data_IF_184426879349
#
_entry.id   IF_184426879349
#
_cell.length_a   1.000
_cell.length_b   1.000
_cell.length_c   1.000
_cell.angle_alpha   90.00
_cell.angle_beta   90.00
_cell.angle_gamma   90.00
#
_symmetry.space_group_name_H-M   'P 1'
#
loop_
_entity.id
_entity.type
_entity.pdbx_description
1 polymer ?
#
# COMPACT_ATOMS: atom_id res chain seq x y z
N UNK A 1 33.08 -8.28 23.85
CA UNK A 1 32.19 -6.61 23.04
C UNK A 1 32.74 -6.28 21.58
N UNK A 2 33.61 -6.80 21.78
CA UNK A 2 34.41 -6.43 20.08
C UNK A 2 33.48 -7.65 18.68
N UNK A 3 33.77 -8.38 18.99
CA UNK A 3 32.82 -9.34 17.91
C UNK A 3 30.92 -9.53 17.80
N UNK A 4 30.54 -8.62 18.80
CA UNK A 4 28.89 -8.35 18.73
C UNK A 4 29.16 -7.33 17.80
N UNK A 5 30.05 -6.34 17.54
CA UNK A 5 29.80 -4.87 16.87
C UNK A 5 30.21 -5.40 14.96
N UNK A 6 30.92 -6.32 15.05
CA UNK A 6 31.16 -6.61 13.61
C UNK A 6 29.93 -7.72 12.97
N UNK A 7 29.20 -8.14 14.39
CA UNK A 7 27.64 -8.54 13.18
C UNK A 7 26.84 -7.65 13.02
N UNK A 8 26.73 -6.51 13.55
CA UNK A 8 25.33 -5.94 13.02
C UNK A 8 26.34 -4.73 11.79
N UNK A 9 27.69 -4.61 11.58
CA UNK A 9 28.00 -4.19 10.30
C UNK A 9 27.46 -3.96 8.87
N UNK A 10 27.00 -5.65 8.95
CA UNK A 10 27.47 -5.71 7.25
C UNK A 10 25.29 -6.15 7.12
N UNK A 11 24.61 -5.21 7.35
CA UNK A 11 23.36 -5.57 6.43
C UNK A 11 22.99 -5.76 5.34
N UNK A 12 22.60 -7.25 5.06
CA UNK A 12 21.98 -7.55 3.87
C UNK A 12 21.85 -6.07 2.92
N UNK A 13 21.93 -6.33 1.44
CA UNK A 13 21.99 -5.41 0.44
C UNK A 13 21.04 -5.99 -0.59
N UNK A 14 20.35 -5.05 -1.49
CA UNK A 14 19.56 -5.77 -2.81
C UNK A 14 20.71 -6.03 -3.66
N UNK A 15 20.76 -7.32 -4.24
CA UNK A 15 21.54 -7.60 -5.48
C UNK A 15 21.57 -6.65 -6.50
N UNK A 16 21.02 -5.83 -7.41
CA UNK A 16 20.30 -4.89 -8.36
C UNK A 16 19.57 -3.74 -7.78
N UNK A 17 19.43 -2.68 -8.99
CA UNK A 17 18.63 -1.84 -8.60
C UNK A 17 17.20 -1.59 -8.72
N UNK A 18 16.84 -2.62 -10.17
CA UNK A 18 15.69 -3.17 -10.25
C UNK A 18 15.16 -3.53 -9.46
N UNK A 19 15.84 -4.82 -8.79
CA UNK A 19 15.41 -5.66 -7.26
C UNK A 19 14.77 -4.53 -6.27
N UNK A 20 15.58 -3.56 -5.78
CA UNK A 20 15.45 -2.10 -5.06
C UNK A 20 13.99 -1.61 -5.44
N UNK A 21 13.74 -1.29 -6.92
CA UNK A 21 12.88 -0.50 -7.52
C UNK A 21 11.40 -1.23 -7.37
N UNK A 22 11.37 -2.69 -7.73
CA UNK A 22 10.31 -3.44 -8.01
C UNK A 22 9.63 -3.86 -6.18
N UNK A 23 10.98 -4.06 -5.48
CA UNK A 23 10.42 -4.40 -4.42
C UNK A 23 9.70 -3.04 -3.48
N UNK A 24 10.32 -2.27 -3.78
CA UNK A 24 9.63 -0.49 -2.97
C UNK A 24 8.68 -0.24 -3.70
N UNK A 25 8.25 -0.12 -4.97
CA UNK A 25 7.61 -0.68 -5.42
C UNK A 25 6.28 -1.11 -5.55
N UNK A 26 6.55 -2.56 -5.27
CA UNK A 26 5.81 -3.56 -4.62
C UNK A 26 5.21 -3.05 -3.02
N UNK A 27 5.71 -2.62 -2.15
CA UNK A 27 5.36 -2.68 -1.17
C UNK A 27 4.16 -1.29 -1.11
N UNK A 28 4.27 -0.20 -2.08
CA UNK A 28 3.78 1.20 -2.15
C UNK A 28 2.40 0.37 -3.33
N UNK A 29 2.54 -0.12 -3.98
CA UNK A 29 1.72 -1.11 -4.96
C UNK A 29 0.94 -2.36 -4.31
N UNK A 30 -0.37 -1.87 -3.74
CA UNK A 30 -1.24 -2.89 -3.28
C UNK A 30 -2.77 -2.50 -3.13
N UNK A 31 -3.60 -2.75 -1.97
CA UNK A 31 -4.91 -1.98 -2.39
C UNK A 31 -5.49 -0.93 -2.34
N UNK A 32 -4.58 -0.16 -1.99
CA UNK A 32 -4.82 1.50 -2.75
C UNK A 32 -4.78 1.78 -4.05
N UNK A 33 -3.85 0.99 -4.62
CA UNK A 33 -3.61 1.29 -6.04
C UNK A 33 -4.69 0.51 -6.75
N UNK A 34 -5.08 -0.47 -6.71
CA UNK A 34 -5.94 -1.42 -7.05
C UNK A 34 -7.29 -1.74 -6.66
N UNK A 35 -7.64 -1.43 -5.83
CA UNK A 35 -9.38 -1.27 -5.12
C UNK A 35 -9.58 0.13 -4.96
N UNK A 36 -8.54 1.11 -3.58
CA UNK A 36 -9.16 2.24 -3.42
C UNK A 36 -9.38 3.51 -4.12
N UNK A 37 -7.98 3.64 -5.36
CA UNK A 37 -8.30 4.19 -6.16
C UNK A 37 -9.19 4.10 -6.98
N UNK A 38 -9.26 2.81 -7.99
CA UNK A 38 -10.35 2.89 -8.77
C UNK A 38 -11.56 3.92 -8.15
N UNK A 39 -12.02 3.25 -7.34
CA UNK A 39 -14.11 3.32 -6.37
C UNK A 39 -13.47 4.64 -6.08
N UNK A 40 -12.46 5.52 -5.95
CA UNK A 40 -12.56 6.99 -5.33
C UNK A 40 -12.50 7.30 -6.52
N UNK A 41 -11.38 7.40 -7.81
CA UNK A 41 -11.70 8.33 -8.77
C UNK A 41 -12.76 8.09 -9.53
N UNK A 42 -13.84 6.61 -9.68
CA UNK A 42 -14.83 6.82 -9.81
C UNK A 42 -16.01 7.85 -9.03
N UNK A 43 -16.25 8.07 -7.76
CA UNK A 43 -16.64 8.16 -7.03
C UNK A 43 -16.92 10.18 -7.17
N UNK A 44 -15.54 10.43 -7.36
CA UNK A 44 -14.99 12.52 -7.60
C UNK A 44 -15.03 12.18 -8.90
N UNK A 45 -14.96 12.22 -9.77
CA UNK A 45 -15.52 12.37 -10.93
C UNK A 45 -14.17 12.15 -11.85
N UNK A 46 -13.19 11.43 -11.96
CA UNK A 46 -12.69 10.60 -12.97
C UNK A 46 -11.71 11.26 -13.16
N UNK A 47 -11.23 11.53 -14.62
CA UNK A 47 -10.01 12.59 -14.64
C UNK A 47 -9.42 13.48 -13.66
N UNK A 48 -10.13 14.51 -13.71
CA UNK A 48 -10.07 15.87 -12.90
C UNK A 48 -9.76 15.63 -11.82
N UNK A 49 -10.18 14.62 -10.63
CA UNK A 49 -10.08 13.86 -9.85
C UNK A 49 -8.37 13.51 -9.78
N UNK A 50 -8.30 12.61 -10.97
CA UNK A 50 -7.04 12.06 -10.72
C UNK A 50 -6.04 13.06 -11.24
N UNK A 51 -6.00 13.97 -11.84
CA UNK A 51 -4.86 15.61 -11.91
C UNK A 51 -4.64 16.30 -10.91
N UNK A 52 -5.88 16.17 -9.59
CA UNK A 52 -5.70 16.91 -9.04
C UNK A 52 -4.97 15.88 -7.63
N UNK A 53 -5.07 14.76 -7.21
CA UNK A 53 -4.27 13.18 -6.96
C UNK A 53 -2.62 13.51 -7.09
N UNK A 54 -2.66 13.32 -8.47
CA UNK A 54 -1.36 13.31 -9.16
C UNK A 54 -0.16 14.80 -8.74
N UNK A 55 -1.20 16.05 -8.27
CA UNK A 55 -0.59 17.06 -8.20
C UNK A 55 -0.44 17.23 -6.61
N UNK A 56 -1.34 16.62 -5.73
CA UNK A 56 -0.21 15.95 -4.64
C UNK A 56 0.14 15.25 -4.33
N UNK A 57 0.17 14.02 -5.03
CA UNK A 57 1.49 13.27 -4.95
C UNK A 57 2.70 13.34 -4.55
N UNK A 58 3.19 14.53 -5.99
CA UNK A 58 4.50 15.29 -6.02
C UNK A 58 4.63 16.21 -4.85
N UNK A 59 3.60 16.71 -4.47
CA UNK A 59 4.53 17.94 -3.26
C UNK A 59 3.67 17.26 -1.83
N UNK A 60 3.02 16.47 -1.59
CA UNK A 60 3.21 15.82 -0.16
C UNK A 60 4.14 14.41 -0.25
N UNK A 61 3.83 13.52 -1.11
CA UNK A 61 4.16 12.19 -1.25
C UNK A 61 5.70 11.84 -1.59
N UNK A 62 6.31 12.66 -2.36
CA UNK A 62 7.39 12.60 -2.83
C UNK A 62 8.46 12.82 -1.81
N UNK A 63 8.67 14.61 -1.27
CA UNK A 63 9.52 14.55 -0.11
C UNK A 63 9.48 14.15 0.80
N UNK A 64 8.25 13.67 1.39
CA UNK A 64 7.83 12.82 2.62
C UNK A 64 9.12 11.24 2.21
N UNK A 65 8.63 10.59 1.16
CA UNK A 65 9.07 9.18 1.05
C UNK A 65 10.58 9.60 0.84
N UNK A 66 11.21 10.57 0.25
CA UNK A 66 12.49 10.98 0.27
C UNK A 66 13.24 10.50 1.82
N UNK A 67 12.55 11.54 2.62
CA UNK A 67 13.06 11.78 4.17
C UNK A 67 13.04 10.53 4.66
N UNK A 68 11.79 9.33 4.28
CA UNK A 68 11.63 8.16 4.62
C UNK A 68 12.74 7.17 5.04
N UNK A 69 13.20 6.99 3.11
CA UNK A 69 14.55 6.53 2.59
C UNK A 69 15.61 7.20 3.26
N UNK A 70 15.88 8.34 3.62
CA UNK A 70 17.03 9.28 3.60
C UNK A 70 17.55 8.96 5.85
N UNK A 71 16.47 8.15 6.44
CA UNK A 71 16.27 7.94 7.65
C UNK A 71 17.00 6.64 7.61
N UNK A 72 16.00 5.51 6.93
CA UNK A 72 16.19 3.96 6.45
C UNK A 72 17.77 3.89 6.48
N UNK A 73 18.39 4.70 5.58
CA UNK A 73 19.83 4.59 4.74
C UNK A 73 20.76 5.16 5.45
N UNK A 74 20.69 6.58 6.36
CA UNK A 74 21.81 6.90 7.26
C UNK A 74 21.36 6.18 8.49
N UNK A 75 20.50 5.26 9.14
CA UNK A 75 20.36 4.80 10.36
C UNK A 75 20.96 2.93 10.45
N UNK A 76 20.71 2.63 9.00
CA UNK A 76 20.80 0.88 8.21
C UNK A 76 20.02 0.08 9.04
N UNK A 77 19.00 0.58 9.70
CA UNK A 77 17.86 0.07 10.90
C UNK A 77 16.73 0.39 10.56
N UNK A 78 15.71 -0.48 10.51
CA UNK A 78 14.43 -0.87 10.85
C UNK A 78 14.05 0.38 11.53
N UNK A 79 12.61 0.77 11.50
CA UNK A 79 11.82 1.71 12.10
C UNK A 79 11.85 1.48 13.66
N UNK A 80 12.18 0.00 14.17
CA UNK A 80 12.89 -0.35 15.50
C UNK A 80 13.63 0.51 16.32
N UNK A 81 14.61 0.43 15.61
CA UNK A 81 16.20 1.51 16.08
C UNK A 81 16.52 3.23 15.22
N UNK A 82 15.38 3.11 13.79
CA UNK A 82 16.41 3.93 13.25
C UNK A 82 16.47 5.31 13.98
N UNK A 83 15.44 5.89 14.37
CA UNK A 83 15.50 6.83 15.37
C UNK A 83 15.75 7.24 16.23
N UNK A 84 16.27 6.12 16.92
CA UNK A 84 17.18 6.20 18.28
C UNK A 84 18.60 6.31 18.11
N UNK A 85 19.13 5.89 16.82
CA UNK A 85 20.69 6.25 16.09
C UNK A 85 20.66 7.30 15.75
N UNK A 86 19.90 7.95 15.19
CA UNK A 86 19.75 8.97 14.73
C UNK A 86 19.20 10.55 15.55
N UNK A 87 18.70 9.93 16.41
CA UNK A 87 18.05 11.31 17.56
C UNK A 87 19.37 12.10 18.06
N UNK A 88 19.58 13.26 18.38
CA UNK A 88 20.24 14.44 18.93
C UNK A 88 19.96 13.45 20.48
N UNK A 89 20.59 13.44 21.17
CA UNK A 89 21.18 13.39 22.92
C UNK A 89 19.95 13.70 23.58
N UNK A 90 19.18 12.73 24.29
CA UNK A 90 18.47 13.23 25.36
C UNK A 90 16.95 12.90 24.33
N UNK A 91 17.08 13.37 23.52
CA UNK A 91 15.77 13.39 22.62
C UNK A 91 14.65 12.52 22.51
N UNK A 92 13.55 12.26 22.73
CA UNK A 92 12.68 11.15 22.39
C UNK A 92 11.94 10.77 21.50
N UNK A 93 12.52 10.89 20.43
CA UNK A 93 11.94 10.70 19.00
C UNK A 93 11.78 9.09 18.56
N UNK A 94 12.86 8.03 19.14
CA UNK A 94 12.92 6.98 19.17
C UNK A 94 11.25 6.41 19.56
N UNK A 95 10.79 7.22 20.46
CA UNK A 95 9.73 6.76 20.96
C UNK A 95 8.41 6.15 19.97
N UNK A 96 8.64 6.89 19.37
CA UNK A 96 7.81 6.82 17.72
C UNK A 96 7.78 5.31 17.59
N UNK A 97 8.72 4.70 17.58
CA UNK A 97 9.12 3.40 17.21
C UNK A 97 8.37 2.68 17.75
N UNK A 98 7.64 2.76 18.39
CA UNK A 98 6.75 1.50 18.96
C UNK A 98 5.46 1.36 18.39
N UNK A 99 4.72 2.93 17.81
CA UNK A 99 3.76 3.13 16.94
C UNK A 99 3.45 2.81 15.86
N UNK A 100 5.18 3.11 14.87
CA UNK A 100 5.57 2.63 13.97
C UNK A 100 5.63 1.20 13.67
N UNK A 101 5.84 0.48 14.79
CA UNK A 101 6.22 -1.19 14.54
C UNK A 101 4.67 -1.51 15.09
N UNK A 102 3.93 -1.03 15.64
CA UNK A 102 2.54 -2.02 16.10
C UNK A 102 1.16 -1.66 14.98
N UNK A 103 1.88 -0.32 13.95
CA UNK A 103 1.26 0.03 12.66
C UNK A 103 1.37 -1.01 11.36
N UNK A 104 2.68 -1.80 11.63
CA UNK A 104 2.44 -2.20 10.90
C UNK A 104 2.13 -4.11 10.66
N UNK A 105 1.79 -3.94 12.34
CA UNK A 105 0.86 -5.47 12.63
C UNK A 105 -0.38 -5.25 12.76
N UNK A 106 -1.08 -3.94 13.23
CA UNK A 106 -2.60 -3.68 12.82
C UNK A 106 -2.70 -4.02 11.38
N UNK A 107 -1.89 -3.43 10.41
CA UNK A 107 -1.97 -3.74 8.85
C UNK A 107 -1.87 -4.94 8.68
N UNK A 108 -1.13 -5.60 8.97
CA UNK A 108 -1.03 -7.10 8.55
C UNK A 108 -2.24 -7.33 9.40
N UNK A 109 -2.98 -6.86 10.20
CA UNK A 109 -4.50 -8.09 10.87
C UNK A 109 -5.25 -7.89 9.62
N UNK A 110 -5.49 -7.13 8.97
CA UNK A 110 -7.08 -7.26 7.80
C UNK A 110 -6.01 -7.43 6.53
N UNK A 111 -4.83 -6.77 6.09
CA UNK A 111 -4.18 -6.95 4.75
C UNK A 111 -4.07 -8.62 4.70
N UNK A 112 -3.70 -9.15 5.53
CA UNK A 112 -4.13 -11.28 5.21
C UNK A 112 -5.25 -11.35 4.95
N UNK A 113 -6.28 -10.72 5.33
CA UNK A 113 -7.96 -11.63 5.22
C UNK A 113 -7.93 -10.90 3.88
N UNK A 114 -7.92 -9.60 3.38
CA UNK A 114 -8.28 -9.22 2.31
C UNK A 114 -7.32 -9.78 1.17
N UNK A 115 -5.92 -10.16 1.32
CA UNK A 115 -5.48 -10.92 0.08
C UNK A 115 -5.82 -12.20 0.27
N UNK A 116 -6.44 -13.28 1.08
CA UNK A 116 -7.08 -14.14 1.20
C UNK A 116 -8.20 -14.17 -0.15
N UNK A 117 -8.57 -12.89 0.22
CA UNK A 117 -10.16 -12.96 -0.71
C UNK A 117 -9.88 -13.02 -2.02
N UNK A 118 -9.02 -11.72 -2.64
CA UNK A 118 -8.19 -12.00 -4.13
C UNK A 118 -7.71 -13.23 -4.30
N UNK A 119 -6.77 -14.50 -3.52
CA UNK A 119 -6.55 -15.21 -4.12
C UNK A 119 -7.66 -16.11 -4.23
N UNK A 120 -8.52 -16.53 -3.06
CA UNK A 120 -9.64 -17.24 -3.22
C UNK A 120 -10.59 -16.79 -4.35
N UNK A 121 -10.93 -15.67 -4.74
CA UNK A 121 -11.57 -14.94 -6.11
C UNK A 121 -10.87 -15.74 -7.53
N UNK A 122 -9.31 -15.19 -7.57
CA UNK A 122 -8.48 -16.03 -8.62
C UNK A 122 -9.10 -17.91 -8.56
N UNK A 123 -9.21 -18.55 -7.69
CA UNK A 123 -9.67 -19.84 -7.85
C UNK A 123 -10.82 -20.07 -8.02
N UNK A 124 -11.76 -19.46 -7.78
CA UNK A 124 -13.06 -19.25 -8.06
C UNK A 124 -13.99 -18.70 -9.33
N UNK A 125 -12.89 -17.85 -10.06
CA UNK A 125 -13.13 -17.21 -11.43
C UNK A 125 -12.40 -18.49 -12.36
N UNK A 126 -11.40 -19.27 -11.88
CA UNK A 126 -10.38 -20.28 -13.08
C UNK A 126 -11.29 -21.44 -12.99
N UNK A 127 -12.34 -21.64 -11.52
CA UNK A 127 -12.95 -22.87 -11.84
C UNK A 127 -14.42 -22.45 -12.31
N UNK A 128 -14.71 -21.69 -12.59
CA UNK A 128 -16.19 -21.04 -13.18
C UNK A 128 -17.66 -20.95 -12.19
N UNK A 129 -16.85 -20.87 -10.93
CA UNK A 129 -18.13 -20.18 -9.79
C UNK A 129 -19.19 -18.96 -9.92
N UNK A 130 -18.90 -18.19 -11.34
CA UNK A 130 -19.50 -17.25 -11.59
C UNK A 130 -20.20 -17.24 -12.52
N UNK A 131 -19.60 -18.52 -13.60
CA UNK A 131 -20.38 -18.42 -14.93
C UNK A 131 -21.78 -18.74 -14.59
N UNK A 132 -23.11 -18.38 -15.68
CA UNK A 132 -24.62 -18.36 -15.63
C UNK A 132 -25.14 -17.63 -14.49
N UNK A 133 -24.36 -17.08 -13.48
CA UNK A 133 -25.11 -16.58 -12.02
C UNK A 133 -25.46 -15.63 -12.27
N UNK A 134 -26.44 -15.28 -11.78
CA UNK A 134 -27.50 -13.80 -11.64
C UNK A 134 -26.71 -13.01 -10.63
N UNK A 135 -26.59 -11.60 -10.88
CA UNK A 135 -26.10 -10.51 -10.22
C UNK A 135 -26.58 -10.78 -8.51
N UNK A 136 -27.49 -11.54 -7.89
CA UNK A 136 -27.77 -11.36 -6.83
C UNK A 136 -27.12 -12.58 -6.70
N UNK A 137 -27.09 -13.91 -7.24
CA UNK A 137 -26.01 -15.06 -6.51
C UNK A 137 -24.49 -14.72 -7.00
N UNK A 138 -23.85 -13.76 -7.62
CA UNK A 138 -22.55 -13.41 -7.62
C UNK A 138 -22.36 -12.37 -5.93
N UNK A 139 -23.35 -11.77 -5.80
CA UNK A 139 -23.79 -10.57 -4.75
C UNK A 139 -23.56 -11.99 -3.34
N UNK A 140 -24.14 -12.90 -3.64
CA UNK A 140 -24.28 -13.81 -2.26
C UNK A 140 -22.77 -14.97 -2.20
N UNK A 141 -22.52 -14.97 -3.63
CA UNK A 141 -20.75 -15.40 -3.13
C UNK A 141 -19.94 -15.13 -2.43
N UNK A 142 -19.93 -13.46 -2.64
CA UNK A 142 -19.07 -12.66 -1.74
C UNK A 142 -19.99 -12.87 -0.59
N UNK A 143 -20.96 -12.98 0.50
CA UNK A 143 -21.56 -12.89 1.64
C UNK A 143 -20.98 -14.01 2.07
N UNK A 144 -21.35 -15.40 1.17
CA UNK A 144 -21.14 -16.25 1.81
C UNK A 144 -19.72 -16.82 2.37
N UNK A 145 -19.11 -16.46 1.52
CA UNK A 145 -17.76 -16.65 1.58
C UNK A 145 -17.57 -15.67 3.16
N UNK A 146 -18.16 -14.57 3.48
CA UNK A 146 -17.98 -13.45 4.54
C UNK A 146 -18.38 -14.09 6.11
N UNK A 147 -19.59 -15.11 5.77
CA UNK A 147 -19.88 -15.73 6.59
C UNK A 147 -19.40 -17.08 7.10
N UNK A 148 -18.82 -17.21 5.92
CA UNK A 148 -18.08 -18.81 6.79
C UNK A 148 -16.67 -18.27 7.37
N UNK A 149 -16.40 -18.60 8.28
CA UNK A 149 -15.20 -18.44 9.55
C UNK A 149 -13.93 -19.30 8.77
N UNK A 150 -14.32 -20.70 8.47
CA UNK A 150 -13.48 -21.40 8.03
C UNK A 150 -12.49 -21.00 6.77
N UNK A 151 -13.77 -20.76 5.80
CA UNK A 151 -13.12 -20.03 4.52
C UNK A 151 -12.41 -19.13 4.26
N UNK A 152 -12.31 -18.01 4.90
CA UNK A 152 -11.71 -17.02 5.52
C UNK A 152 -10.29 -17.09 6.29
N UNK A 153 -10.63 -17.71 7.56
CA UNK A 153 -9.16 -18.40 8.25
C UNK A 153 -7.69 -18.77 6.90
N UNK A 154 -8.71 -19.67 6.25
CA UNK A 154 -8.15 -20.84 5.64
C UNK A 154 -7.65 -20.06 4.51
N UNK A 155 -7.95 -19.03 3.38
CA UNK A 155 -7.50 -18.09 2.54
C UNK A 155 -6.50 -17.13 3.37
N UNK A 156 -6.89 -16.78 4.57
CA UNK A 156 -6.07 -16.04 5.19
C UNK A 156 -4.55 -16.67 5.86
N UNK A 157 -4.81 -17.55 6.18
CA UNK A 157 -3.66 -18.64 6.13
C UNK A 157 -2.78 -18.81 5.00
N UNK A 158 -3.69 -19.18 4.37
CA UNK A 158 -2.83 -19.50 2.31
C UNK A 158 -2.05 -18.15 2.50
N UNK A 159 -2.11 -16.66 2.67
CA UNK A 159 -2.06 -15.63 2.39
C UNK A 159 -1.04 -15.31 3.10
N UNK A 160 -0.72 -15.10 4.38
CA UNK A 160 0.23 -15.50 5.46
C UNK A 160 1.50 -16.18 5.30
N UNK A 161 1.37 -17.54 5.00
CA UNK A 161 2.20 -18.34 5.08
C UNK A 161 3.11 -18.38 3.56
N UNK A 162 2.47 -17.90 2.28
CA UNK A 162 3.29 -17.16 0.78
C UNK A 162 3.72 -16.42 1.45
N UNK A 163 3.15 -15.27 2.34
CA UNK A 163 4.49 -14.10 2.46
C UNK A 163 5.79 -14.33 3.45
N UNK A 164 5.32 -15.04 4.51
CA UNK A 164 6.48 -15.78 5.13
C UNK A 164 7.09 -17.15 4.33
N UNK A 165 6.47 -17.73 3.86
CA UNK A 165 7.82 -18.82 3.02
C UNK A 165 8.75 -17.75 1.91
N UNK A 166 8.46 -16.71 1.40
CA UNK A 166 9.37 -16.09 0.90
C UNK A 166 10.35 -15.31 1.78
N UNK A 167 9.42 -14.38 2.50
CA UNK A 167 10.86 -14.38 3.30
C UNK A 167 11.94 -14.94 4.03
N UNK A 168 11.35 -16.51 4.06
CA UNK A 168 12.13 -17.15 4.71
C UNK A 168 13.51 -17.40 3.96
N UNK A 169 13.35 -17.29 2.41
CA UNK A 169 14.56 -17.67 1.78
C UNK A 169 15.54 -16.23 1.27
N UNK A 170 15.38 -15.33 2.66
CA UNK A 170 16.01 -14.50 2.72
C UNK A 170 16.05 -13.23 1.42
N UNK A 171 16.76 -12.23 1.91
CA UNK A 171 16.61 -10.75 1.07
C UNK A 171 16.51 -10.94 -0.68
N UNK A 172 17.74 -11.24 -0.94
CA UNK A 172 18.07 -11.41 -2.33
C UNK A 172 17.37 -12.34 -3.06
N UNK A 173 17.25 -13.62 -2.58
CA UNK A 173 16.97 -15.39 -2.56
C UNK A 173 15.25 -15.31 -2.90
N UNK A 174 15.00 -15.13 -2.18
CA UNK A 174 13.40 -14.30 -1.95
C UNK A 174 12.70 -13.22 -1.84
N UNK A 175 12.69 -12.86 -0.99
CA UNK A 175 12.15 -11.22 -1.25
C UNK A 175 12.39 -10.44 -2.46
N UNK A 176 13.66 -9.97 -3.19
CA UNK A 176 13.93 -9.45 -4.04
C UNK A 176 13.58 -10.37 -5.49
N UNK A 177 13.91 -11.51 -5.87
CA UNK A 177 14.20 -12.44 -6.39
C UNK A 177 12.61 -12.61 -6.64
N UNK A 178 11.49 -12.80 -5.95
CA UNK A 178 9.87 -13.16 -5.95
C UNK A 178 9.64 -12.24 -6.08
N UNK A 179 9.66 -10.99 -5.92
CA UNK A 179 9.05 -9.58 -5.94
C UNK A 179 9.05 -9.47 -7.04
N UNK A 180 10.45 -9.39 -7.85
CA UNK A 180 10.41 -9.33 -9.27
C UNK A 180 9.93 -10.13 -10.21
N UNK A 181 9.74 -10.79 -9.80
CA UNK A 181 9.19 -12.33 -10.98
C UNK A 181 7.57 -11.80 -10.72
N UNK A 182 7.16 -11.80 -9.71
CA UNK A 182 5.52 -11.22 -9.52
C UNK A 182 5.40 -10.25 -10.03
N UNK A 183 5.69 -9.00 -9.30
CA UNK A 183 5.64 -7.77 -10.41
C UNK A 183 6.42 -7.57 -11.70
N UNK A 184 6.74 -8.47 -12.86
CA UNK A 184 7.11 -8.40 -14.02
C UNK A 184 6.00 -9.30 -14.83
N UNK A 185 5.41 -10.01 -13.96
CA UNK A 185 4.27 -10.87 -14.17
C UNK A 185 2.71 -9.93 -14.03
N UNK A 186 2.75 -8.76 -12.96
CA UNK A 186 1.58 -8.32 -12.98
C UNK A 186 1.50 -7.10 -14.00
N UNK A 187 2.87 -6.74 -14.54
CA UNK A 187 2.77 -5.66 -15.73
C UNK A 187 2.42 -6.24 -16.65
N UNK A 188 2.97 -7.41 -16.77
CA UNK A 188 2.41 -8.09 -18.37
C UNK A 188 0.64 -8.69 -18.20
N UNK A 189 0.04 -8.76 -17.42
CA UNK A 189 -1.24 -9.01 -16.79
C UNK A 189 -1.95 -8.67 -16.83
N UNK A 190 -1.88 -7.05 -16.52
CA UNK A 190 -2.52 -5.57 -16.25
C UNK A 190 -2.18 -5.14 -17.54
N UNK A 191 -1.19 -5.21 -18.66
CA UNK A 191 -1.15 -5.28 -19.94
C UNK A 191 -2.03 -5.45 -20.93
N UNK A 192 -2.46 -6.91 -21.01
CA UNK A 192 -3.51 -8.01 -21.56
C UNK A 192 -4.63 -7.40 -21.17
N UNK A 193 -5.09 -7.18 -19.79
CA UNK A 193 -6.06 -6.86 -19.03
C UNK A 193 -6.85 -5.34 -19.62
N UNK A 194 -5.95 -4.34 -19.87
CA UNK A 194 -6.21 -2.97 -20.54
C UNK A 194 -6.32 -2.96 -21.77
N UNK A 195 -5.52 -3.85 -22.87
CA UNK A 195 -5.81 -4.25 -24.63
C UNK A 195 -7.05 -4.91 -24.54
N UNK A 196 -7.76 -6.10 -23.55
CA UNK A 196 -9.12 -6.15 -23.45
C UNK A 196 -10.62 -5.79 -22.77
N UNK A 197 -10.10 -4.61 -21.76
CA UNK A 197 -10.88 -3.62 -21.90
C UNK A 197 -11.26 -1.95 -22.70
N UNK A 198 -9.80 -1.75 -22.95
CA UNK A 198 -10.36 -1.11 -23.99
C UNK A 198 -11.16 -1.06 -25.33
N UNK A 199 -10.89 -2.39 -25.67
CA UNK A 199 -11.33 -3.09 -27.38
C UNK A 199 -12.46 -3.41 -26.66
N UNK A 200 -13.15 -3.56 -26.00
CA UNK A 200 -15.25 -3.72 -25.37
C UNK A 200 -15.88 -2.56 -26.36
N UNK A 201 -16.66 -3.28 -26.67
CA UNK A 201 -18.19 -2.50 -27.38
C UNK A 201 -18.46 -1.45 -26.02
N UNK A 202 -18.38 0.15 -26.25
CA UNK A 202 -19.07 1.23 -25.30
C UNK A 202 -17.76 1.09 -24.75
N UNK A 203 -16.40 0.78 -24.61
CA UNK A 203 -14.97 1.19 -23.76
C UNK A 203 -14.99 2.71 -23.94
N UNK A 204 -15.45 3.29 -24.94
CA UNK A 204 -15.14 5.10 -25.36
C UNK A 204 -15.43 5.85 -24.41
N UNK A 205 -16.80 5.27 -23.72
CA UNK A 205 -17.28 6.16 -22.65
C UNK A 205 -16.83 5.88 -20.99
N UNK A 206 -16.06 5.01 -20.78
CA UNK A 206 -15.13 4.72 -19.77
C UNK A 206 -13.75 5.63 -20.16
N UNK A 207 -13.25 5.60 -21.25
CA UNK A 207 -11.95 6.37 -21.53
C UNK A 207 -12.16 7.60 -21.31
N UNK A 208 -13.36 8.44 -22.29
CA UNK A 208 -13.76 9.62 -21.90
C UNK A 208 -14.21 9.94 -20.48
N UNK A 209 -14.30 9.49 -19.83
CA UNK A 209 -14.65 9.38 -18.51
C UNK A 209 -13.07 9.54 -17.42
N UNK A 210 -12.40 8.70 -17.86
CA UNK A 210 -11.21 8.74 -16.99
C UNK A 210 -10.11 9.28 -17.65
N UNK A 211 -10.01 9.60 -18.65
CA UNK A 211 -9.24 10.24 -19.78
C UNK A 211 -8.99 11.34 -20.07
N UNK A 212 -10.43 12.21 -19.48
CA UNK A 212 -10.65 13.53 -20.46
C UNK A 212 -11.39 14.52 -19.31
N UNK A 213 -10.51 15.60 -18.25
CA UNK A 213 -10.77 16.12 -16.97
C UNK A 213 -12.18 16.74 -17.46
N UNK A 214 -13.00 16.84 -16.13
CA UNK A 214 -14.71 17.42 -16.28
C UNK A 214 -14.57 18.10 -14.78
N UNK A 215 -14.25 19.23 -14.80
CA UNK A 215 -13.98 20.21 -13.74
C UNK A 215 -15.41 20.74 -13.22
N UNK A 216 -16.63 20.59 -14.03
CA UNK A 216 -17.57 20.89 -13.40
C UNK A 216 -18.48 19.88 -12.47
N UNK A 217 -17.72 18.24 -13.26
CA UNK A 217 -18.25 17.37 -12.25
C UNK A 217 -17.98 17.62 -10.20
N UNK A 218 -16.43 17.82 -10.45
CA UNK A 218 -15.59 18.68 -9.34
C UNK A 218 -16.63 19.82 -8.64
N UNK A 219 -16.93 20.64 -8.93
CA UNK A 219 -17.94 21.42 -8.47
C UNK A 219 -19.14 20.99 -8.33
N UNK A 220 -20.09 20.42 -9.40
CA UNK A 220 -21.34 19.66 -8.25
C UNK A 220 -21.19 18.97 -7.36
N UNK A 221 -19.97 18.70 -7.08
CA UNK A 221 -19.33 17.24 -5.91
C UNK A 221 -19.00 17.90 -4.49
N UNK A 222 -18.80 19.30 -4.98
CA UNK A 222 -17.83 20.38 -3.63
C UNK A 222 -17.01 20.35 -3.85
N UNK A 223 -15.63 21.19 -4.12
CA UNK A 223 -14.40 21.49 -4.45
C UNK A 223 -13.11 20.65 -3.54
N UNK A 224 -13.70 21.08 -1.99
CA UNK A 224 -12.80 20.98 -0.69
C UNK A 224 -13.07 19.30 -0.47
N UNK A 225 -14.22 19.11 -0.76
CA UNK A 225 -14.56 17.35 -0.73
C UNK A 225 -13.61 16.15 -1.32
N UNK A 226 -13.72 17.33 -3.40
CA UNK A 226 -12.70 16.48 -4.25
C UNK A 226 -11.18 16.06 -3.66
N UNK A 227 -10.81 17.72 -3.46
CA UNK A 227 -9.28 18.10 -3.10
C UNK A 227 -9.19 17.13 -1.91
N UNK A 228 -9.92 16.99 -0.90
CA UNK A 228 -9.70 16.45 0.61
C UNK A 228 -9.76 14.65 0.59
N UNK A 229 -9.85 14.52 -0.47
CA UNK A 229 -10.58 12.55 -0.91
C UNK A 229 -9.07 12.45 -1.91
N UNK A 230 -8.49 13.45 -2.99
CA UNK A 230 -7.43 13.51 -3.34
C UNK A 230 -5.95 13.65 -2.53
N UNK A 231 -6.15 14.54 -1.87
CA UNK A 231 -5.28 14.72 -0.93
C UNK A 231 -4.76 13.33 0.18
N UNK A 232 -5.93 13.03 0.40
CA UNK A 232 -5.53 11.34 1.05
C UNK A 232 -5.64 10.31 0.58
N UNK A 233 -5.98 10.26 -0.55
CA UNK A 233 -5.42 9.43 -1.96
C UNK A 233 -4.15 8.99 -1.46
N UNK A 234 -3.31 10.52 -2.36
CA UNK A 234 -1.91 10.82 -2.37
C UNK A 234 -0.96 10.41 -1.36
N UNK A 235 -1.30 10.97 -0.04
CA UNK A 235 -0.73 10.19 1.04
C UNK A 235 -0.83 9.37 1.42
N UNK A 236 -1.93 8.40 1.01
CA UNK A 236 -2.04 6.79 1.65
C UNK A 236 -0.69 6.08 0.27
N UNK A 237 -1.68 6.56 -0.83
CA UNK A 237 -0.83 5.04 -2.36
C UNK A 237 0.41 4.63 -1.48
N UNK A 238 1.75 5.74 -1.43
CA UNK A 238 3.11 5.44 -0.90
C UNK A 238 3.37 4.68 0.33
N UNK A 239 2.16 4.37 1.35
CA UNK A 239 2.41 3.24 2.42
C UNK A 239 3.23 4.61 3.34
N UNK A 240 3.53 5.31 3.32
CA UNK A 240 4.30 6.30 4.29
C UNK A 240 3.80 6.28 5.94
N UNK A 241 5.03 6.93 6.72
CA UNK A 241 4.69 6.83 8.03
C UNK A 241 4.83 5.73 8.84
N UNK A 242 4.90 4.27 8.08
CA UNK A 242 4.87 2.78 9.33
C UNK A 242 6.28 2.63 9.12
N UNK A 243 7.20 3.50 8.18
CA UNK A 243 8.66 2.44 8.23
C UNK A 243 8.76 2.10 7.30
N UNK A 244 7.44 0.82 6.22
CA UNK A 244 7.89 -0.18 5.60
C UNK A 244 8.90 0.70 4.20
N UNK A 245 8.91 2.14 3.43
CA UNK A 245 10.08 2.17 3.13
C UNK A 245 11.37 2.56 3.74
N UNK A 246 11.40 2.90 4.55
CA UNK A 246 12.57 3.06 5.11
C UNK A 246 13.08 1.75 5.18
N UNK A 247 12.85 0.76 5.76
CA UNK A 247 13.44 -0.28 5.55
C UNK A 247 14.37 -1.02 4.69
N UNK A 248 13.54 -0.44 3.40
CA UNK A 248 14.48 -0.77 1.87
C UNK A 248 15.34 0.34 1.87
N UNK A 249 15.33 1.46 2.24
CA UNK A 249 16.28 2.41 1.88
C UNK A 249 17.23 1.91 3.05
N UNK A 250 17.35 1.17 4.01
CA UNK A 250 18.44 0.47 4.61
C UNK A 250 19.51 -0.28 3.82
N UNK A 251 18.57 -0.59 2.57
CA UNK A 251 19.27 -1.80 2.37
C UNK A 251 20.04 -1.66 0.91
N UNK A 252 20.18 -0.22 0.70
CA UNK A 252 20.78 0.79 -0.90
C UNK A 252 22.19 1.07 -0.09
N UNK A 253 23.03 1.23 -0.81
CA UNK A 253 23.83 1.91 -0.77
C UNK A 253 24.04 3.30 -1.05
N UNK A 254 25.30 4.18 -0.83
CA UNK A 254 25.22 5.51 -1.33
C UNK A 254 25.93 5.66 -2.52
N UNK A 255 25.77 5.18 -3.36
CA UNK A 255 26.00 5.20 -4.87
C UNK A 255 25.31 6.39 -5.86
N UNK A 256 24.13 5.84 -4.71
CA UNK A 256 22.91 6.63 -5.52
C UNK A 256 22.30 7.40 -4.95
N UNK A 257 21.52 8.96 -5.56
CA UNK A 257 20.71 9.65 -4.77
C UNK A 257 19.12 9.39 -4.41
N UNK A 258 18.87 9.18 -3.46
CA UNK A 258 17.48 8.98 -2.76
C UNK A 258 16.62 9.89 -3.52
N UNK A 259 16.60 10.74 -4.16
CA UNK A 259 15.30 11.63 -4.71
C UNK A 259 15.29 10.95 -5.84
N UNK A 260 15.83 10.48 -6.90
CA UNK A 260 15.62 9.80 -8.36
C UNK A 260 15.33 8.67 -7.97
N UNK A 261 15.42 7.65 -6.84
CA UNK A 261 15.59 6.26 -6.31
C UNK A 261 13.98 6.51 -6.11
N UNK A 262 13.13 7.56 -5.41
CA UNK A 262 12.28 7.73 -4.57
C UNK A 262 10.59 8.28 -6.34
N UNK A 263 11.43 9.43 -7.09
CA UNK A 263 11.12 9.33 -8.08
C UNK A 263 10.71 7.79 -8.88
N UNK A 264 11.51 7.70 -9.18
CA UNK A 264 11.24 5.89 -9.73
C UNK A 264 10.33 5.37 -8.96
N UNK A 265 10.38 4.95 -8.09
CA UNK A 265 9.02 4.01 -7.01
C UNK A 265 7.91 4.74 -7.51
N UNK A 266 7.77 6.26 -7.42
CA UNK A 266 6.19 6.95 -7.18
C UNK A 266 5.83 6.78 -8.69
N UNK A 267 6.48 6.77 -9.30
CA UNK A 267 6.08 6.22 -11.34
C UNK A 267 5.47 5.15 -11.21
N UNK A 268 6.58 4.10 -10.12
CA UNK A 268 5.70 2.70 -10.94
C UNK A 268 4.52 2.73 -9.92
N UNK A 269 4.58 3.06 -8.72
CA UNK A 269 3.55 3.07 -8.42
C UNK A 269 1.94 3.77 -8.81
N UNK A 270 2.34 4.78 -9.30
CA UNK A 270 1.18 5.60 -9.99
C UNK A 270 0.95 5.11 -11.28
N UNK A 271 1.89 4.54 -12.15
CA UNK A 271 1.37 3.76 -13.41
C UNK A 271 0.75 2.49 -13.11
N UNK A 272 0.97 1.90 -12.00
CA UNK A 272 -0.03 0.64 -11.47
C UNK A 272 -1.57 1.37 -11.63
N UNK A 273 -1.63 2.47 -10.67
CA UNK A 273 -3.22 2.88 -9.89
C UNK A 273 -3.74 3.33 -11.00
N UNK A 274 -3.12 4.12 -12.61
CA UNK A 274 -3.54 4.10 -13.78
C UNK A 274 -3.76 3.35 -14.64
N UNK A 275 -3.03 1.98 -14.65
CA UNK A 275 -3.27 0.89 -15.29
C UNK A 275 -4.79 0.33 -14.89
N UNK A 276 -4.73 0.51 -13.97
CA UNK A 276 -5.85 -0.69 -13.17
C UNK A 276 -7.10 0.41 -13.53
N UNK A 277 -7.32 1.56 -13.36
CA UNK A 277 -8.13 2.44 -13.92
C UNK A 277 -8.33 2.03 -15.23
N UNK A 278 -7.66 2.35 -16.04
CA UNK A 278 -7.30 1.83 -17.75
C UNK A 278 -8.29 0.54 -17.80
N UNK A 279 -7.92 -0.82 -17.03
CA UNK A 279 -9.06 -1.64 -16.92
C UNK A 279 -10.35 -1.84 -16.66
N UNK A 280 -10.43 -1.22 -15.47
CA UNK A 280 -11.68 -1.08 -14.22
C UNK A 280 -13.19 -0.36 -15.33
N UNK A 281 -12.60 1.24 -15.71
CA UNK A 281 -12.99 2.01 -16.32
C UNK A 281 -14.14 1.72 -17.22
N UNK A 282 -13.26 1.34 -18.47
CA UNK A 282 -14.31 1.07 -19.89
C UNK A 282 -15.26 -0.47 -19.91
N UNK A 283 -14.26 -1.47 -18.94
CA UNK A 283 -15.48 -2.43 -18.49
C UNK A 283 -16.68 -2.09 -17.70
N UNK A 284 -16.72 -1.12 -17.01
CA UNK A 284 -17.51 -0.73 -16.47
C UNK A 284 -18.77 -0.28 -17.02
N UNK A 285 -18.27 0.90 -17.81
CA UNK A 285 -18.87 1.56 -18.87
C UNK A 285 -19.17 0.91 -20.11
N UNK A 286 -19.09 -0.13 -20.68
CA UNK A 286 -19.24 -0.93 -21.57
C UNK A 286 -20.42 -1.78 -21.56
N UNK A 287 -20.47 -1.97 -19.78
CA UNK A 287 -21.63 -3.31 -19.48
C UNK A 287 -22.46 -2.45 -18.51
N UNK A 288 -22.16 -0.63 -18.49
CA UNK A 288 -23.61 -0.30 -17.82
C UNK A 288 -23.69 -0.48 -16.48
N UNK A 289 -22.57 -0.72 -15.77
CA UNK A 289 -21.73 -0.21 -14.29
C UNK A 289 -21.73 0.81 -13.99
N UNK A 290 -21.82 1.09 -12.64
CA UNK A 290 -21.55 2.46 -11.99
C UNK A 290 -19.94 1.89 -11.12
N UNK A 291 -19.13 2.80 -11.85
CA UNK A 291 -17.86 2.70 -10.98
C UNK A 291 -17.86 3.51 -9.52
N UNK A 292 -18.41 4.10 -9.06
CA UNK A 292 -18.45 4.69 -7.99
C UNK A 292 -19.47 3.32 -6.76
N UNK A 293 -19.48 2.45 -6.92
CA UNK A 293 -19.92 1.41 -6.43
C UNK A 293 -18.70 1.25 -4.83
N UNK A 294 -17.94 1.87 -4.86
CA UNK A 294 -16.88 1.88 -3.23
C UNK A 294 -16.32 0.71 -3.30
N UNK A 295 -16.41 -0.06 -2.30
CA UNK A 295 -15.08 -1.30 -1.63
C UNK A 295 -16.25 -2.51 -2.46
N UNK A 296 -17.67 -2.56 -2.87
CA UNK A 296 -17.92 -3.82 -3.70
C UNK A 296 -17.57 -3.35 -4.92
N UNK A 297 -16.88 -2.63 -5.77
CA UNK A 297 -16.72 -2.45 -6.81
C UNK A 297 -15.33 -4.16 -7.28
N UNK A 298 -15.07 -4.64 -6.53
CA UNK A 298 -14.11 -5.79 -6.91
C UNK A 298 -14.56 -6.70 -6.85
N UNK A 299 -15.13 -7.08 -5.75
CA UNK A 299 -15.59 -8.24 -5.07
C UNK A 299 -16.85 -8.62 -6.13
N UNK A 300 -18.02 -8.08 -6.34
CA UNK A 300 -19.56 -7.66 -6.40
C UNK A 300 -19.63 -7.48 -8.15
N UNK A 301 -18.92 -6.27 -7.82
CA UNK A 301 -19.41 -5.64 -9.43
C UNK A 301 -18.83 -5.51 -10.50
N UNK A 302 -16.82 -6.18 -10.55
CA UNK A 302 -16.36 -6.56 -11.59
C UNK A 302 -16.57 -8.11 -12.00
N UNK A 303 -16.89 -9.13 -10.89
CA UNK A 303 -17.33 -10.19 -10.91
C UNK A 303 -18.58 -10.14 -12.18
N UNK A 304 -19.16 -9.53 -11.92
CA UNK A 304 -21.05 -9.40 -12.72
C UNK A 304 -20.20 -9.11 -13.85
N UNK A 305 -19.69 -7.90 -14.35
CA UNK A 305 -18.67 -7.63 -15.52
C UNK A 305 -17.85 -8.56 -16.16
N UNK A 306 -17.25 -9.47 -15.47
CA UNK A 306 -16.56 -10.43 -16.24
C UNK A 306 -17.37 -11.12 -16.46
N UNK A 307 -18.22 -11.90 -16.00
CA UNK A 307 -19.39 -12.55 -16.11
C UNK A 307 -20.19 -12.39 -17.57
N UNK A 308 -20.60 -11.08 -17.98
CA UNK A 308 -21.20 -10.72 -18.98
C UNK A 308 -19.29 -10.98 -20.20
N UNK A 309 -18.77 -11.27 -20.10
CA UNK A 309 -17.31 -10.94 -21.20
C UNK A 309 -17.58 -12.64 -21.83
N UNK A 310 -17.19 -12.95 -22.55
CA UNK A 310 -16.87 -14.18 -23.26
C UNK A 310 -15.33 -14.58 -23.04
N UNK A 311 -15.54 -16.04 -22.47
CA UNK A 311 -14.38 -16.03 -21.65
C UNK A 311 -13.80 -15.97 -20.25
N UNK A 312 -15.05 -15.43 -19.67
CA UNK A 312 -14.99 -14.70 -18.46
C UNK A 312 -14.36 -15.68 -17.60
N UNK A 313 -14.12 -16.84 -17.60
CA UNK A 313 -13.10 -17.63 -16.36
C UNK A 313 -11.96 -17.20 -16.49
N UNK A 314 -11.35 -16.79 -18.02
CA UNK A 314 -9.53 -16.56 -18.52
C UNK A 314 -9.85 -15.31 -17.68
N UNK A 315 -10.24 -13.45 -17.75
CA UNK A 315 -10.56 -12.43 -17.79
C UNK A 315 -10.38 -12.09 -16.43
N UNK A 316 -11.46 -13.44 -16.23
CA UNK A 316 -11.69 -12.82 -14.17
C UNK A 316 -11.23 -13.46 -13.37
N UNK A 317 -9.87 -14.40 -14.06
CA UNK A 317 -9.19 -14.77 -13.22
C UNK A 317 -7.68 -14.27 -13.34
N UNK A 318 -7.20 -13.89 -14.66
CA UNK A 318 -6.44 -12.98 -15.04
C UNK A 318 -6.55 -11.66 -14.26
N UNK A 319 -7.33 -11.00 -13.94
CA UNK A 319 -8.00 -9.81 -12.56
C UNK A 319 -7.21 -10.02 -11.53
N UNK A 320 -7.73 -11.27 -10.80
CA UNK A 320 -7.78 -11.40 -9.58
C UNK A 320 -6.03 -12.37 -9.59
N UNK A 321 -5.83 -12.47 -10.17
CA UNK A 321 -4.11 -13.03 -10.57
C UNK A 321 -3.38 -11.52 -10.18
N UNK A 322 -3.74 -10.39 -10.78
CA UNK A 322 -3.29 -9.29 -10.23
C UNK A 322 -3.15 -8.61 -9.68
N UNK A 323 -4.72 -8.52 -8.92
CA UNK A 323 -4.81 -8.05 -7.53
C UNK A 323 -4.04 -8.81 -6.56
N UNK A 324 -4.28 -10.15 -6.62
CA UNK A 324 -3.38 -11.07 -5.98
C UNK A 324 -1.83 -10.89 -5.49
N UNK A 325 -1.51 -10.56 -6.49
CA UNK A 325 0.21 -10.16 -6.92
C UNK A 325 0.31 -8.78 -6.07
N UNK A 326 -0.67 -7.78 -6.23
CA UNK A 326 -0.42 -6.52 -5.41
C UNK A 326 -0.52 -6.65 -4.47
N UNK A 327 -2.03 -7.73 -4.07
CA UNK A 327 -1.30 -7.97 -2.45
C UNK A 327 -0.44 -8.31 -1.64
N UNK A 328 -0.17 -9.66 -2.30
CA UNK A 328 1.08 -10.04 -1.57
C UNK A 328 2.43 -9.84 -1.86
N UNK A 329 2.56 -8.70 -3.26
CA UNK A 329 3.87 -8.15 -2.54
C UNK A 329 4.02 -6.91 -1.84
N UNK A 330 2.95 -6.36 -1.59
CA UNK A 330 2.85 -5.61 -0.01
C UNK A 330 2.90 -6.38 1.33
N UNK A 331 2.37 -7.52 1.20
CA UNK A 331 2.29 -8.14 2.63
C UNK A 331 3.82 -9.03 2.36
N UNK A 332 4.56 -9.14 1.50
CA UNK A 332 6.10 -9.50 1.49
C UNK A 332 6.56 -8.78 2.20
N UNK A 333 6.82 -7.22 1.59
CA UNK A 333 7.41 -5.93 1.84
C UNK A 333 6.92 -5.96 3.48
N UNK A 334 5.92 -5.71 4.09
CA UNK A 334 5.96 -5.83 5.30
C UNK A 334 6.44 -6.26 6.16
N UNK A 335 6.34 -7.88 6.00
CA UNK A 335 6.70 -8.97 6.55
C UNK A 335 8.43 -8.79 6.82
N UNK A 336 8.78 -8.72 5.68
CA UNK A 336 10.32 -8.37 5.53
C UNK A 336 10.65 -7.28 6.79
N UNK A 337 9.85 -5.80 6.80
CA UNK A 337 9.83 -4.92 7.65
C UNK A 337 9.18 -5.38 9.23
N UNK A 338 8.78 -6.34 9.27
CA UNK A 338 8.64 -7.02 10.39
C UNK A 338 9.04 -8.38 11.22
N UNK A 339 9.37 -8.52 10.12
CA UNK A 339 10.94 -9.42 10.73
C UNK A 339 12.09 -8.38 11.04
N UNK A 340 12.41 -7.76 10.42
CA UNK A 340 13.33 -6.99 11.08
C UNK A 340 13.66 -6.12 12.36
N UNK A 341 12.49 -5.92 12.54
CA UNK A 341 12.31 -5.55 14.09
C UNK A 341 12.85 -6.34 15.33
N UNK A 342 12.42 -7.27 15.02
CA UNK A 342 13.38 -8.53 16.52
C UNK A 342 14.99 -8.71 15.94
N UNK A 343 15.29 -8.61 14.91
CA UNK A 343 16.44 -8.66 14.60
C UNK A 343 17.41 -7.35 14.97
N UNK A 344 16.51 -6.28 14.41
CA UNK A 344 17.36 -4.87 14.91
C UNK A 344 17.38 -4.61 16.44
N UNK A 345 16.13 -5.59 17.15
CA UNK A 345 16.25 -5.08 18.79
C UNK A 345 16.67 -6.05 19.74
N UNK A 346 16.79 -7.60 19.39
CA UNK A 346 16.91 -8.72 19.57
C UNK A 346 18.28 -9.43 19.44
N UNK A 347 18.84 -9.50 18.43
CA UNK A 347 19.94 -9.66 17.53
C UNK A 347 18.97 -11.24 16.90
N UNK A 348 17.94 -11.64 16.85
CA UNK A 348 17.24 -12.67 16.36
C UNK A 348 18.11 -13.14 14.87
N UNK A 349 18.20 -14.29 14.91
CA UNK A 349 18.25 -15.42 13.52
C UNK A 349 17.08 -15.25 12.90
N UNK A 350 17.04 -15.08 11.89
CA UNK A 350 15.36 -15.16 10.36
C UNK A 350 14.71 -16.28 10.70
N UNK A 351 15.33 -17.53 11.30
CA UNK A 351 14.43 -18.41 11.06
C UNK A 351 13.24 -18.52 12.66
N UNK A 352 14.15 -17.86 14.07
CA UNK A 352 13.09 -17.77 15.37
C UNK A 352 12.27 -16.40 14.64
N UNK A 353 12.80 -15.21 13.84
CA UNK A 353 11.28 -13.95 14.10
C UNK A 353 10.36 -14.89 12.94
N UNK A 354 10.68 -15.71 11.92
CA UNK A 354 9.58 -15.85 11.30
C UNK A 354 8.83 -16.78 11.80
N UNK A 355 9.21 -17.95 12.54
CA UNK A 355 8.45 -18.87 13.42
C UNK A 355 6.93 -18.03 14.62
N UNK A 356 7.92 -17.04 15.47
CA UNK A 356 7.42 -16.43 16.02
C UNK A 356 6.37 -15.48 15.66
N UNK A 357 6.79 -14.86 14.52
CA UNK A 357 5.85 -13.73 13.77
C UNK A 357 4.78 -14.10 12.85
N UNK A 358 5.15 -15.35 12.72
CA UNK A 358 3.82 -16.21 11.43
C UNK A 358 2.95 -16.52 12.54
N UNK A 359 3.49 -17.20 13.78
CA UNK A 359 2.02 -17.15 15.48
C UNK A 359 1.63 -16.01 15.84
N UNK A 360 1.93 -15.00 15.67
CA UNK A 360 1.72 -13.96 16.07
C UNK A 360 0.68 -12.88 15.10
N UNK A 361 1.14 -13.04 14.26
CA UNK A 361 0.17 -12.38 12.75
C UNK A 361 -0.63 -13.09 12.32
N UNK A 362 -0.37 -14.31 12.45
CA UNK A 362 -1.92 -15.33 12.46
C UNK A 362 -2.99 -15.93 13.68
N UNK A 363 -2.64 -15.07 14.63
CA UNK A 363 -3.49 -15.03 15.91
C UNK A 363 -4.05 -13.73 15.80
N UNK A 364 -3.18 -12.45 15.36
CA UNK A 364 -3.67 -10.76 15.73
C UNK A 364 -4.59 -10.54 14.31
N UNK A 365 -4.53 -11.50 13.09
CA UNK A 365 -5.66 -11.61 12.24
C UNK A 365 -6.95 -11.47 12.18
N UNK A 366 -6.90 -13.16 13.28
CA UNK A 366 -8.10 -13.89 13.37
C UNK A 366 -9.66 -12.72 13.68
N UNK A 367 -9.55 -11.59 14.58
CA UNK A 367 -10.58 -10.83 15.21
C UNK A 367 -10.77 -10.23 13.71
N UNK A 368 -10.21 -9.72 12.21
CA UNK A 368 -10.60 -9.47 11.13
C UNK A 368 -11.47 -10.10 10.65
N UNK A 369 -10.94 -11.67 10.29
CA UNK A 369 -11.70 -12.33 9.58
C UNK A 369 -12.77 -13.44 10.30
N UNK A 370 -12.96 -13.08 11.94
CA UNK A 370 -14.11 -13.66 12.52
C UNK A 370 -15.24 -12.31 13.09
N UNK A 371 -14.72 -10.91 12.49
CA UNK A 371 -15.69 -9.80 12.95
C UNK A 371 -16.50 -10.03 11.75
N UNK A 372 -16.41 -10.96 10.73
CA UNK A 372 -17.55 -10.68 9.88
C UNK A 372 -18.67 -11.66 9.85
N UNK A 373 -18.47 -12.94 11.09
CA UNK A 373 -19.30 -13.48 10.69
C UNK A 373 -19.54 -14.04 12.26
N UNK A 374 -18.51 -14.83 13.49
CA UNK A 374 -18.85 -14.85 14.58
C UNK A 374 -19.10 -13.63 15.45
N UNK A 375 -17.83 -12.66 15.06
CA UNK A 375 -18.31 -11.61 16.03
C UNK A 375 -18.62 -10.48 15.47
N UNK A 376 -20.06 -10.34 14.09
CA UNK A 376 -20.10 -9.42 13.56
C UNK A 376 -21.11 -8.37 14.32
N UNK A 377 -21.42 -9.04 15.62
CA UNK A 377 -21.78 -7.66 16.72
C UNK A 377 -21.28 -6.89 17.14
N UNK A 378 -19.84 -6.74 17.05
CA UNK A 378 -18.26 -5.91 17.40
C UNK A 378 -18.89 -5.10 16.29
N UNK A 379 -19.10 -4.07 16.49
CA UNK A 379 -19.31 -2.57 15.78
C UNK A 379 -18.48 -1.48 16.15
N UNK A 380 -17.95 -1.54 16.07
CA UNK A 380 -16.37 -0.35 16.61
C UNK A 380 -16.68 1.39 16.41
N UNK A 381 -16.84 1.20 15.39
CA UNK A 381 -16.90 2.75 14.94
C UNK A 381 -18.69 3.12 14.65
N UNK A 382 -19.46 2.00 15.15
CA UNK A 382 -21.03 2.63 14.75
C UNK A 382 -21.32 1.35 14.24
N UNK A 383 -22.99 1.79 13.74
CA UNK A 383 -23.89 0.29 13.26
C UNK A 383 -23.51 0.14 12.06
N UNK A 384 -22.99 -1.07 11.55
CA UNK A 384 -22.52 -1.54 10.08
C UNK A 384 -21.22 -2.15 10.17
N UNK A 385 -20.49 -0.95 11.12
CA UNK A 385 -18.90 -1.47 10.95
C UNK A 385 -18.26 -2.46 11.12
N UNK A 386 -17.47 -3.02 10.71
CA UNK A 386 -16.71 -4.64 10.98
C UNK A 386 -15.38 -4.05 12.15
N UNK A 387 -14.68 -4.84 12.15
CA UNK A 387 -13.79 -4.97 12.89
C UNK A 387 -12.36 -4.28 12.37
N UNK A 388 -12.55 -4.95 10.65
CA UNK A 388 -11.23 -4.56 9.96
C UNK A 388 -11.72 -2.90 9.56
N UNK A 389 -12.53 -2.38 9.57
CA UNK A 389 -13.05 -0.80 9.68
C UNK A 389 -12.18 0.02 10.64
N UNK A 390 -12.26 -0.81 11.53
CA UNK A 390 -11.32 0.04 13.26
C UNK A 390 -10.09 -0.33 12.61
N UNK A 391 -9.60 -1.26 12.17
CA UNK A 391 -7.97 -1.53 11.92
C UNK A 391 -7.67 -0.43 10.66
N UNK A 392 -8.06 -0.32 9.31
CA UNK A 392 -7.89 0.09 8.37
C UNK A 392 -8.28 1.85 9.03
N UNK A 393 -8.96 2.11 9.87
CA UNK A 393 -9.06 3.34 10.86
C UNK A 393 -7.95 4.13 11.23
N UNK A 394 -7.39 3.00 12.18
CA UNK A 394 -6.02 2.94 12.92
C UNK A 394 -5.12 3.53 12.19
N UNK A 395 -4.89 2.53 11.31
CA UNK A 395 -3.65 2.60 10.35
C UNK A 395 -3.77 3.78 9.64
N UNK A 396 -5.02 4.04 8.71
CA UNK A 396 -4.86 4.87 7.52
C UNK A 396 -5.18 6.24 7.70
N UNK A 397 -5.90 6.60 9.38
CA UNK A 397 -6.41 7.72 9.63
C UNK A 397 -5.65 8.01 10.67
N UNK A 398 -4.75 7.51 11.64
CA UNK A 398 -3.88 7.49 12.57
C UNK A 398 -2.48 7.59 11.74
N UNK A 399 -2.03 6.26 11.59
CA UNK A 399 -0.71 5.37 11.89
C UNK A 399 -0.14 6.12 10.63
N UNK A 400 -0.27 6.15 9.72
CA UNK A 400 0.47 6.86 8.35
C UNK A 400 0.27 8.48 8.49
N UNK A 401 -0.32 8.94 8.56
CA UNK A 401 -0.53 10.67 8.99
C UNK A 401 0.30 11.14 9.87
N UNK A 402 0.47 10.48 11.15
CA UNK A 402 0.95 10.91 11.76
C UNK A 402 2.44 10.64 11.99
N UNK A 403 2.46 9.13 11.31
CA UNK A 403 4.18 8.86 11.35
C UNK A 403 4.35 9.44 10.20
N UNK A 404 4.29 10.37 9.39
CA UNK A 404 4.51 11.09 7.94
C UNK A 404 5.14 12.22 8.68
N UNK A 405 4.11 12.75 9.44
CA UNK A 405 4.10 13.84 10.47
C UNK A 405 5.76 14.10 11.35
N UNK A 406 5.72 12.49 12.10
CA UNK A 406 7.19 11.97 12.71
C UNK A 406 8.45 12.71 11.59
N UNK A 407 8.45 11.83 10.36
CA UNK A 407 9.43 11.43 9.80
C UNK A 407 10.07 13.06 9.05
N UNK A 408 8.64 14.00 8.72
CA UNK A 408 8.80 15.28 8.50
C UNK A 408 9.43 16.14 9.53
N UNK A 409 8.86 16.04 10.75
CA UNK A 409 9.53 17.03 11.93
C UNK A 409 10.90 16.54 11.93
N UNK A 410 11.26 15.13 12.26
CA UNK A 410 12.45 14.53 12.38
C UNK A 410 13.37 14.88 11.27
N UNK A 411 13.09 15.41 10.19
CA UNK A 411 14.23 15.83 8.90
C UNK A 411 14.11 17.33 8.97
N UNK A 412 13.38 17.85 9.21
CA UNK A 412 13.40 19.51 9.00
C UNK A 412 13.66 20.06 11.02
N UNK A 413 13.47 19.47 12.05
CA UNK A 413 13.59 20.19 12.80
C UNK A 413 14.97 20.18 13.65
N UNK A 414 15.32 21.11 13.77
CA UNK A 414 16.81 21.40 14.84
C UNK A 414 16.47 20.52 16.05
N UNK A 415 15.70 20.15 16.60
CA UNK A 415 15.66 19.46 17.53
C UNK A 415 15.38 17.48 17.31
N UNK A 416 15.51 17.24 15.73
CA UNK A 416 15.25 16.20 15.77
C UNK A 416 16.75 15.47 14.70
N UNK A 417 16.88 15.15 13.72
CA UNK A 417 18.01 14.68 12.72
C UNK A 417 18.46 15.97 12.17
N UNK A 418 17.72 16.41 11.86
CA UNK A 418 17.84 18.29 10.99
C UNK A 418 18.16 18.11 9.55
N UNK A 419 17.99 18.95 8.68
CA UNK A 419 17.40 18.99 7.53
C UNK A 419 18.84 19.35 7.04
N UNK A 420 20.04 19.66 7.65
CA UNK A 420 21.82 19.75 7.21
C UNK A 420 22.04 17.99 6.89
N UNK A 421 21.59 17.29 8.16
CA UNK A 421 22.27 15.75 8.14
C UNK A 421 21.15 14.95 6.84
N UNK A 422 19.90 15.62 6.51
CA UNK A 422 18.88 15.13 5.66
C UNK A 422 19.27 15.38 4.04
N UNK A 423 19.48 16.41 4.10
CA UNK A 423 20.08 17.08 3.08
C UNK A 423 21.65 16.27 2.37
N UNK A 424 22.42 16.29 3.08
CA UNK A 424 23.54 15.41 2.79
C UNK A 424 23.28 14.01 2.65
N UNK A 425 22.55 12.82 3.37
CA UNK A 425 22.07 11.88 2.94
C UNK A 425 21.35 11.79 1.44
N UNK A 426 20.73 12.38 1.57
CA UNK A 426 19.32 12.46 -0.12
C UNK A 426 20.42 13.15 -1.16
N UNK A 427 21.46 13.60 -0.64
CA UNK A 427 22.18 14.16 -2.09
C UNK A 427 23.67 13.18 -1.89
N UNK A 428 23.67 12.16 -1.20
CA UNK A 428 24.84 11.08 -1.28
C UNK A 428 24.82 10.50 -2.73
N UNK A 429 26.21 10.24 -3.48
CA UNK A 429 25.96 9.25 -4.66
C UNK A 429 25.83 10.61 -5.97
N UNK A 430 25.07 9.65 -7.16
CA UNK A 430 24.82 10.21 -8.05
C UNK A 430 23.55 10.10 -8.78
N UNK A 431 23.04 10.99 -9.61
CA UNK A 431 21.37 11.04 -9.62
C UNK A 431 21.09 12.30 -9.73
N UNK A 432 19.53 12.68 -9.58
CA UNK A 432 19.00 13.97 -8.81
C UNK A 432 19.23 14.66 -7.99
N UNK A 433 19.35 15.49 -7.49
CA UNK A 433 19.37 16.01 -6.24
C UNK A 433 17.96 16.54 -5.83
N UNK A 434 17.94 16.22 -4.25
CA UNK A 434 16.94 16.63 -3.59
C UNK A 434 17.07 18.34 -3.65
N UNK A 435 16.36 18.89 -4.35
CA UNK A 435 16.58 20.82 -4.24
C UNK A 435 16.22 21.26 -3.07
N UNK A 436 16.83 22.56 -2.73
CA UNK A 436 17.05 23.48 -1.23
C UNK A 436 16.24 24.33 -1.15
N UNK A 437 15.05 24.99 -2.66
CA UNK A 437 14.37 25.76 -2.37
C UNK A 437 13.04 25.72 -1.58
N UNK A 438 12.40 24.10 -1.57
CA UNK A 438 11.13 24.07 -1.07
C UNK A 438 11.30 23.68 0.70
N UNK A 439 12.61 24.42 0.79
CA UNK A 439 12.60 24.04 2.48
C UNK A 439 11.83 24.54 3.33
N UNK A 440 11.33 25.68 2.97
CA UNK A 440 10.57 26.65 3.83
C UNK A 440 8.98 25.84 3.40
N UNK A 441 8.33 25.40 2.42
CA UNK A 441 7.16 24.87 2.68
C UNK A 441 7.54 23.51 2.87
N UNK A 442 8.39 22.38 2.76
CA UNK A 442 8.66 21.34 3.73
C UNK A 442 8.36 22.03 5.49
N UNK A 443 8.86 23.02 5.72
CA UNK A 443 9.62 22.70 7.19
C UNK A 443 7.97 23.54 8.03
N UNK A 444 6.97 24.27 6.87
CA UNK A 444 6.14 24.97 7.40
C UNK A 444 4.51 24.86 7.34
N UNK A 445 4.94 24.58 5.76
CA UNK A 445 3.44 24.34 5.04
C UNK A 445 3.21 23.00 4.79
N UNK A 446 3.69 22.05 4.38
CA UNK A 446 3.28 20.61 4.32
C UNK A 446 3.17 20.27 5.78
N UNK A 447 3.76 20.67 6.81
CA UNK A 447 3.23 19.76 8.29
C UNK A 447 1.80 20.23 8.58
N UNK A 448 1.51 21.42 8.19
CA UNK A 448 0.28 21.81 8.43
C UNK A 448 -0.80 20.81 7.29
N UNK A 449 -0.26 21.05 5.84
CA UNK A 449 -1.29 19.95 5.42
C UNK A 449 -1.50 18.58 5.98
N UNK A 450 -0.11 17.99 5.98
CA UNK A 450 -0.28 16.82 6.60
C UNK A 450 -1.49 16.67 7.98
N UNK A 451 -1.08 17.97 9.09
CA UNK A 451 -2.20 18.12 10.13
C UNK A 451 -4.06 17.85 9.85
N UNK A 452 -3.90 18.78 8.41
CA UNK A 452 -5.44 18.88 8.19
C UNK A 452 -5.84 17.38 7.58
N UNK A 453 -4.93 16.74 6.84
CA UNK A 453 -4.78 15.54 5.93
C UNK A 453 -6.02 14.68 7.35
N UNK A 454 -5.07 14.65 8.58
CA UNK A 454 -5.36 14.08 10.00
C UNK A 454 -6.86 14.42 10.48
N UNK A 455 -6.90 15.73 10.73
CA UNK A 455 -8.26 16.29 11.35
C UNK A 455 -9.73 16.02 10.01
N UNK A 456 -9.25 15.90 9.20
CA UNK A 456 -10.21 15.69 8.21
C UNK A 456 -10.60 14.63 8.02
N UNK A 457 -9.77 13.57 7.94
CA UNK A 457 -9.87 11.83 8.29
C UNK A 457 -10.91 11.40 9.79
N UNK A 458 -11.02 12.28 10.74
CA UNK A 458 -11.73 12.45 11.81
C UNK A 458 -13.04 12.99 11.65
N UNK A 459 -13.05 14.47 10.54
CA UNK A 459 -14.99 14.80 10.48
C UNK A 459 -15.03 14.07 9.55
N UNK A 460 -15.02 13.74 8.38
CA UNK A 460 -15.22 12.41 7.55
C UNK A 460 -16.10 10.98 8.51
N UNK A 461 -15.40 11.03 9.21
CA UNK A 461 -15.79 9.27 10.05
C UNK A 461 -16.70 8.97 11.55
N UNK A 462 -16.64 10.54 11.46
CA UNK A 462 -17.89 11.17 12.65
C UNK A 462 -18.32 12.29 12.54
#
# INVERSE_FOLDING_TARGET
>A
YRNEESSLENREKFSSRIGFLLISAGCAIGLGNVWRFPFITGQYGGAAFVLIYLFFLIILGLPIMVMEYAVGRASQRSIATSFQKLEPAGSKWHWYSYFGMAGNYVLMMFYTTVAGWMISYFFKMLKGDFVNKTPQQIENIFGNMLADPKTLIFWMLVATTLGFLVCSLGLQNGVEKITTAMMSCLFVVILILIVRSVTLDGASAGLKFYLIPDFAAVKKQGVMTVVSAAMGQAFFTLSLGIGAIAIFGSYIDKSRRLTGEAISVAILDTLVALMAGLVIFPACFAFGVNPGSGPNLVFITLPNVFNEMPGSRIWGAMFFLFMSFAALSTIIAVFQNILSFAQDLWGWSLKKSIALNAVVITLLSLPCALGFNVWSFIQPLGVGTTIQDLEDFIVSNNILPLGSLVYLLFCVSRYGWGWDNFMKEANEGKGIKFPKWPKIYITYILPLIVLFIFVQGYIEKF
#
